data_IF_813223355179
#
_entry.id   IF_813223355179
#
_cell.length_a   1.000
_cell.length_b   1.000
_cell.length_c   1.000
_cell.angle_alpha   90.00
_cell.angle_beta   90.00
_cell.angle_gamma   90.00
#
_symmetry.space_group_name_H-M   'P 1'
#
loop_
_entity.id
_entity.type
_entity.pdbx_description
1 polymer ?
#
# COMPACT_ATOMS: atom_id res chain seq x y z
N UNK A 1 15.87 7.87 -28.59
CA UNK A 1 14.37 7.21 -28.43
C UNK A 1 13.01 7.78 -28.33
N UNK A 2 12.20 7.82 -29.04
CA UNK A 2 10.90 8.12 -28.99
C UNK A 2 10.22 7.44 -27.60
N UNK A 3 9.10 8.61 -27.03
CA UNK A 3 7.98 7.54 -26.44
C UNK A 3 7.91 6.07 -26.33
N UNK A 4 7.32 5.51 -27.24
CA UNK A 4 6.86 4.60 -27.39
C UNK A 4 8.08 3.29 -27.71
N UNK A 5 9.03 3.65 -28.15
CA UNK A 5 10.32 3.11 -27.96
C UNK A 5 10.73 2.10 -26.69
N UNK A 6 10.81 4.10 -25.32
CA UNK A 6 10.65 4.04 -24.29
C UNK A 6 9.95 3.39 -23.27
N UNK A 7 8.80 3.08 -23.44
CA UNK A 7 7.81 1.99 -23.03
C UNK A 7 8.43 1.00 -23.16
N UNK A 8 8.14 0.43 -24.51
CA UNK A 8 8.83 -1.14 -24.99
C UNK A 8 9.84 -1.36 -24.16
N UNK A 9 10.50 -0.59 -24.23
CA UNK A 9 12.16 -1.01 -23.66
C UNK A 9 12.34 -1.55 -21.89
N UNK A 10 11.18 -0.51 -21.53
CA UNK A 10 10.97 -0.37 -19.72
C UNK A 10 10.28 -1.90 -19.50
N UNK A 11 9.09 -1.86 -21.07
CA UNK A 11 8.26 -3.14 -20.52
C UNK A 11 8.89 -4.54 -20.57
N UNK A 12 9.58 -4.92 -21.84
CA UNK A 12 10.45 -5.80 -21.59
C UNK A 12 11.80 -6.15 -20.57
N UNK A 13 12.60 -5.24 -19.79
CA UNK A 13 13.27 -5.59 -18.36
C UNK A 13 12.28 -5.61 -17.49
N UNK A 14 11.24 -4.72 -17.42
CA UNK A 14 10.24 -5.87 -16.32
C UNK A 14 9.36 -7.03 -16.64
N UNK A 15 8.88 -7.28 -17.59
CA UNK A 15 9.25 -9.11 -17.90
C UNK A 15 10.46 -9.88 -17.83
N UNK A 16 11.67 -9.58 -17.77
CA UNK A 16 12.70 -10.33 -17.67
C UNK A 16 13.06 -10.50 -16.16
N UNK A 17 12.90 -9.48 -15.41
CA UNK A 17 12.88 -9.33 -14.13
C UNK A 17 11.44 -10.39 -13.43
N UNK A 18 10.26 -10.04 -14.26
CA UNK A 18 9.07 -10.96 -13.40
C UNK A 18 9.73 -12.64 -13.49
N UNK A 19 10.08 -13.09 -14.91
CA UNK A 19 10.08 -14.52 -15.16
C UNK A 19 11.71 -14.81 -14.61
N UNK A 20 12.69 -13.81 -14.57
CA UNK A 20 13.94 -14.51 -13.65
C UNK A 20 13.49 -14.48 -12.12
N UNK A 21 12.57 -13.56 -11.65
CA UNK A 21 12.29 -13.42 -10.22
C UNK A 21 11.04 -14.91 -9.79
N UNK A 22 10.76 -15.67 -11.07
CA UNK A 22 9.91 -16.88 -10.38
C UNK A 22 11.15 -18.37 -10.56
N UNK A 23 12.53 -18.27 -11.25
CA UNK A 23 13.26 -19.28 -11.44
C UNK A 23 14.70 -19.16 -10.62
N UNK A 24 14.75 -18.11 -10.24
CA UNK A 24 15.91 -17.68 -9.44
C UNK A 24 16.26 -18.17 -7.88
N UNK A 25 17.08 -18.91 -7.50
CA UNK A 25 16.97 -19.41 -6.36
C UNK A 25 16.86 -18.01 -4.99
N UNK A 26 18.15 -16.96 -5.46
CA UNK A 26 18.16 -15.76 -4.77
C UNK A 26 17.51 -14.69 -4.50
N UNK A 27 16.76 -15.02 -3.67
CA UNK A 27 15.88 -13.60 -3.13
C UNK A 27 16.24 -12.30 -3.22
N UNK A 28 17.33 -12.23 -3.04
CA UNK A 28 18.08 -10.56 -2.58
C UNK A 28 19.42 -11.04 -3.36
N UNK A 29 20.09 -9.38 -3.06
CA UNK A 29 21.70 -9.55 -3.36
C UNK A 29 22.23 -9.54 -2.00
N UNK A 30 23.13 -9.93 -1.69
CA UNK A 30 23.33 -9.77 -0.20
C UNK A 30 24.56 -8.35 -0.17
N UNK A 31 24.48 -7.46 -1.07
CA UNK A 31 24.86 -6.09 -0.38
C UNK A 31 24.49 -5.28 0.69
N UNK A 32 25.39 -5.06 1.40
CA UNK A 32 24.94 -3.63 2.56
C UNK A 32 24.63 -2.26 2.08
N UNK A 33 23.99 -1.99 3.28
CA UNK A 33 23.65 -0.52 2.64
C UNK A 33 24.50 0.16 2.48
N UNK A 34 25.65 0.22 3.04
CA UNK A 34 27.19 1.33 2.50
C UNK A 34 27.81 0.89 1.44
N UNK A 35 27.77 -0.34 0.82
CA UNK A 35 28.22 -0.94 -0.29
C UNK A 35 27.31 -0.22 -1.19
N UNK A 36 26.01 -0.31 -1.59
CA UNK A 36 24.87 -0.03 -2.46
C UNK A 36 25.10 1.37 -2.77
N UNK A 37 24.78 1.83 -1.14
CA UNK A 37 24.95 3.67 -0.89
C UNK A 37 26.49 4.16 -2.33
N UNK A 38 27.56 3.83 -2.15
CA UNK A 38 28.46 3.73 -2.68
C UNK A 38 28.86 3.59 -4.42
N UNK A 39 28.21 2.57 -4.91
CA UNK A 39 27.89 2.01 -5.87
C UNK A 39 26.28 2.36 -7.39
N UNK A 40 25.81 3.07 -5.90
CA UNK A 40 24.53 3.56 -6.81
C UNK A 40 24.44 5.30 -6.94
N UNK A 41 24.36 5.60 -7.81
CA UNK A 41 24.18 7.38 -8.64
C UNK A 41 22.75 7.72 -8.03
N UNK A 42 22.41 7.97 -6.59
CA UNK A 42 21.28 9.13 -6.62
C UNK A 42 21.55 10.10 -6.60
N UNK A 43 22.74 10.79 -7.19
CA UNK A 43 22.57 12.57 -7.32
C UNK A 43 21.60 12.85 -8.10
N UNK A 44 20.32 13.77 -7.65
CA UNK A 44 19.55 14.87 -8.71
C UNK A 44 20.29 15.52 -9.18
N UNK A 45 20.28 15.39 -10.65
CA UNK A 45 21.39 16.67 -11.67
C UNK A 45 19.83 17.77 -11.38
N UNK A 46 20.40 19.35 -11.81
CA UNK A 46 19.08 19.83 -12.43
C UNK A 46 18.90 19.75 -13.62
N UNK A 47 19.81 19.09 -14.62
CA UNK A 47 19.25 18.94 -15.45
C UNK A 47 19.14 17.34 -15.88
N UNK A 48 17.81 16.84 -16.91
CA UNK A 48 17.71 15.58 -17.27
C UNK A 48 18.85 14.97 -18.09
N UNK A 49 19.13 13.54 -17.71
CA UNK A 49 20.17 12.90 -18.49
C UNK A 49 19.40 12.29 -19.83
N UNK A 50 18.07 12.27 -20.01
CA UNK A 50 17.62 11.88 -20.88
C UNK A 50 16.82 10.55 -20.91
N UNK A 51 16.44 10.10 -21.72
CA UNK A 51 15.54 8.64 -21.26
C UNK A 51 16.66 7.57 -21.62
N UNK A 52 17.57 7.01 -22.36
CA UNK A 52 18.61 6.15 -22.15
C UNK A 52 19.25 6.30 -20.24
N UNK A 53 19.57 6.86 -19.82
CA UNK A 53 19.98 7.24 -18.60
C UNK A 53 18.73 6.51 -17.67
N UNK A 54 17.63 6.73 -17.94
CA UNK A 54 16.48 6.60 -17.37
C UNK A 54 16.30 5.36 -17.12
N UNK A 55 16.88 4.35 -18.57
CA UNK A 55 16.45 3.28 -18.67
C UNK A 55 17.67 2.66 -17.99
N UNK A 56 18.66 2.80 -17.85
CA UNK A 56 19.72 2.46 -16.57
C UNK A 56 19.95 2.50 -15.39
N UNK A 57 18.84 3.52 -15.35
CA UNK A 57 18.83 3.69 -13.32
C UNK A 57 17.22 2.70 -13.55
N UNK A 58 16.30 2.30 -14.70
CA UNK A 58 15.23 1.37 -14.01
C UNK A 58 16.04 -0.07 -14.00
N UNK A 59 16.80 -0.24 -14.85
CA UNK A 59 17.65 -1.74 -14.89
C UNK A 59 18.32 -1.59 -13.55
N UNK A 60 19.54 -0.85 -12.95
CA UNK A 60 19.55 -0.67 -11.99
C UNK A 60 18.94 -0.79 -10.75
N UNK A 61 17.97 -0.23 -10.42
CA UNK A 61 16.32 -0.66 -9.54
C UNK A 61 15.98 -1.69 -9.60
N UNK A 62 16.13 -2.63 -10.92
CA UNK A 62 15.65 -3.73 -10.62
C UNK A 62 16.42 -5.08 -10.36
N UNK A 63 17.72 -4.90 -10.86
CA UNK A 63 18.89 -5.90 -10.15
C UNK A 63 19.41 -5.39 -8.76
N UNK A 64 18.84 -4.89 -8.09
CA UNK A 64 19.32 -4.37 -7.00
C UNK A 64 17.46 -4.83 -6.24
N UNK A 65 16.58 -4.72 -6.45
CA UNK A 65 15.54 -5.10 -5.80
C UNK A 65 15.57 -6.65 -5.75
N UNK A 66 14.61 -6.82 -4.48
CA UNK A 66 14.09 -8.17 -3.67
C UNK A 66 13.18 -8.40 -4.88
N UNK A 67 13.12 -9.74 -4.93
CA UNK A 67 12.32 -11.15 -6.01
C UNK A 67 11.28 -11.42 -4.89
N UNK A 68 10.46 -9.98 -4.92
CA UNK A 68 8.94 -10.55 -3.97
C UNK A 68 8.06 -11.69 -4.46
N UNK A 69 8.20 -12.08 -5.63
CA UNK A 69 7.47 -13.17 -6.71
C UNK A 69 8.23 -14.14 -6.41
N UNK A 70 9.21 -14.18 -5.78
CA UNK A 70 9.69 -15.79 -6.15
C UNK A 70 9.50 -17.18 -4.88
N UNK A 71 9.63 -18.44 -5.14
CA UNK A 71 8.59 -19.19 -4.46
C UNK A 71 9.22 -19.07 -3.02
N UNK A 72 10.48 -18.92 -2.72
CA UNK A 72 11.01 -19.15 -1.35
C UNK A 72 10.87 -17.55 -0.84
N UNK A 73 10.14 -16.45 -1.26
CA UNK A 73 9.83 -15.42 -0.52
C UNK A 73 8.98 -15.68 0.64
N UNK A 74 9.54 -15.51 2.31
CA UNK A 74 8.65 -16.33 3.21
C UNK A 74 8.73 -15.19 4.14
N UNK A 75 8.94 -13.41 3.40
CA UNK A 75 9.80 -13.02 4.98
C UNK A 75 7.95 -11.93 5.35
N UNK A 76 7.45 -11.03 4.33
CA UNK A 76 6.52 -10.49 4.78
C UNK A 76 5.13 -11.26 5.04
N UNK A 77 3.42 -10.94 5.37
CA UNK A 77 2.44 -11.48 5.28
C UNK A 77 2.06 -11.40 3.58
N UNK A 78 2.91 -11.25 2.42
CA UNK A 78 2.49 -10.98 1.11
C UNK A 78 3.45 -11.32 0.53
N UNK A 79 3.36 -11.55 -0.98
CA UNK A 79 4.27 -12.03 -1.95
C UNK A 79 3.83 -12.93 -2.84
N UNK A 80 4.42 -13.63 -4.11
CA UNK A 80 4.09 -14.20 -5.16
C UNK A 80 3.52 -13.10 -6.05
N UNK A 81 3.33 -13.62 -7.48
CA UNK A 81 3.05 -12.59 -8.84
C UNK A 81 1.08 -13.31 -9.29
N UNK A 82 0.79 -12.06 -9.70
CA UNK A 82 -0.27 -11.91 -9.93
C UNK A 82 -0.41 -11.29 -11.17
N UNK A 83 -0.31 -11.61 -12.45
CA UNK A 83 -0.48 -11.04 -14.19
C UNK A 83 -1.84 -10.38 -14.10
N UNK A 84 -2.95 -10.63 -13.38
CA UNK A 84 -3.96 -9.62 -13.36
C UNK A 84 -3.77 -8.08 -12.60
N UNK A 85 -2.81 -8.28 -11.21
CA UNK A 85 -2.75 -7.46 -10.80
C UNK A 85 -1.74 -6.34 -11.07
N UNK A 86 -0.54 -6.81 -11.87
CA UNK A 86 0.23 -5.93 -12.23
C UNK A 86 -0.37 -5.44 -13.53
N UNK A 87 -1.07 -5.77 -14.43
CA UNK A 87 -1.93 -5.49 -15.69
C UNK A 87 -2.88 -4.18 -15.05
N UNK A 88 -3.29 -4.71 -13.99
CA UNK A 88 -4.28 -3.41 -13.05
C UNK A 88 -3.42 -2.12 -12.38
N UNK A 89 -2.08 -2.12 -12.09
CA UNK A 89 -1.18 -1.44 -11.56
C UNK A 89 -0.97 -0.43 -13.01
N UNK A 90 -0.54 -1.12 -14.38
CA UNK A 90 -0.50 -0.41 -15.64
C UNK A 90 -1.49 0.21 -15.85
N UNK A 91 -2.72 -0.12 -15.77
CA UNK A 91 -3.84 0.73 -16.20
C UNK A 91 -3.91 2.06 -15.18
N UNK A 92 -3.72 1.79 -13.79
CA UNK A 92 -4.13 2.44 -12.89
C UNK A 92 -2.62 3.42 -12.67
N UNK A 93 -1.64 3.38 -13.10
CA UNK A 93 -0.50 4.18 -13.57
C UNK A 93 -0.93 5.42 -15.16
N UNK A 94 -1.31 4.50 -16.03
CA UNK A 94 -2.04 5.02 -17.05
C UNK A 94 -3.34 6.46 -17.12
N UNK A 95 -3.98 5.97 -16.25
CA UNK A 95 -5.37 6.67 -15.73
C UNK A 95 -5.22 7.85 -14.98
N UNK A 96 -4.04 7.69 -13.67
CA UNK A 96 -3.53 8.75 -13.06
C UNK A 96 -4.56 9.33 -12.66
N UNK A 97 -5.95 8.94 -12.17
CA UNK A 97 -6.91 9.67 -11.49
C UNK A 97 -7.10 9.32 -9.71
N UNK A 98 -7.47 10.36 -9.09
CA UNK A 98 -7.84 10.55 -8.05
C UNK A 98 -9.24 10.16 -7.33
N UNK A 99 -9.32 9.07 -6.36
CA UNK A 99 -10.72 8.39 -5.74
C UNK A 99 -11.54 9.57 -4.63
N UNK A 100 -11.57 10.79 -5.36
CA UNK A 100 -12.41 11.46 -4.16
C UNK A 100 -13.81 12.26 -4.75
N UNK A 101 -14.02 12.27 -6.27
CA UNK A 101 -15.61 12.18 -6.32
C UNK A 101 -15.57 11.40 -8.08
N UNK A 102 -17.02 10.65 -8.35
CA UNK A 102 -17.57 9.93 -9.49
C UNK A 102 -17.24 11.21 -11.05
N UNK A 103 -16.84 12.07 -10.94
CA UNK A 103 -16.80 13.19 -12.30
C UNK A 103 -15.35 12.66 -12.72
N UNK A 104 -14.70 12.81 -11.85
CA UNK A 104 -12.62 12.02 -12.14
C UNK A 104 -12.70 10.52 -12.68
N UNK A 105 -13.38 10.30 -11.48
CA UNK A 105 -13.18 8.75 -11.56
C UNK A 105 -14.05 7.53 -11.58
N UNK A 106 -15.23 7.51 -12.48
CA UNK A 106 -16.72 7.35 -12.89
C UNK A 106 -16.71 5.41 -12.41
N UNK A 107 -15.77 5.18 -13.11
CA UNK A 107 -15.30 3.55 -13.44
C UNK A 107 -14.69 2.77 -12.17
N UNK A 108 -13.88 3.80 -11.72
CA UNK A 108 -13.26 3.17 -10.74
C UNK A 108 -13.94 3.26 -8.83
N UNK A 109 -14.97 4.49 -8.73
CA UNK A 109 -15.86 4.61 -7.91
C UNK A 109 -16.67 3.21 -7.95
N UNK A 110 -16.85 2.92 -9.12
CA UNK A 110 -18.20 1.51 -9.19
C UNK A 110 -17.52 0.35 -9.02
N UNK A 111 -16.36 -0.02 -9.36
CA UNK A 111 -15.40 -1.05 -9.02
C UNK A 111 -15.24 -1.22 -7.34
N UNK A 112 -14.79 0.10 -6.71
CA UNK A 112 -14.62 -0.12 -5.36
C UNK A 112 -16.01 -0.40 -4.80
N UNK A 113 -16.87 0.25 -4.93
CA UNK A 113 -18.56 0.14 -4.42
C UNK A 113 -18.42 -1.45 -4.56
N UNK A 114 -18.67 -1.76 -5.88
CA UNK A 114 -18.39 -3.46 -6.07
C UNK A 114 -18.05 -4.60 -5.39
N UNK A 115 -16.52 -4.41 -5.02
CA UNK A 115 -15.46 -5.03 -4.06
C UNK A 115 -15.83 -4.94 -2.75
N UNK A 116 -16.82 -3.73 -2.59
CA UNK A 116 -16.90 -3.34 -0.86
C UNK A 116 -18.25 -3.88 -0.59
N UNK A 117 -19.18 -4.43 -1.61
CA UNK A 117 -20.54 -4.32 -1.93
C UNK A 117 -20.20 -6.57 -1.37
N UNK A 118 -18.95 -6.99 -2.14
CA UNK A 118 -18.58 -8.05 -2.25
C UNK A 118 -18.09 -9.03 -0.80
N UNK A 119 -17.59 -8.17 -0.71
CA UNK A 119 -16.67 -7.79 1.14
C UNK A 119 -17.53 -7.89 2.14
N UNK A 120 -18.53 -7.17 2.01
CA UNK A 120 -19.41 -7.62 2.85
C UNK A 120 -20.78 -8.52 2.74
N UNK A 121 -20.91 -9.06 1.62
CA UNK A 121 -21.40 -10.34 1.35
C UNK A 121 -20.56 -11.99 2.28
N UNK A 122 -19.32 -11.61 1.81
CA UNK A 122 -18.05 -12.37 2.51
C UNK A 122 -18.34 -12.63 3.81
N UNK A 123 -18.29 -11.56 5.11
CA UNK A 123 -18.34 -11.10 6.19
C UNK A 123 -20.15 -11.38 6.54
N UNK A 124 -21.01 -11.89 5.93
CA UNK A 124 -22.51 -11.65 6.15
C UNK A 124 -22.95 -10.37 7.33
N UNK A 125 -22.29 -9.11 6.50
CA UNK A 125 -22.67 -7.58 7.02
C UNK A 125 -24.05 -8.03 6.06
N UNK A 126 -24.55 -6.91 6.70
CA UNK A 126 -26.40 -6.49 5.99
C UNK A 126 -26.58 -4.85 5.65
N UNK A 127 -26.51 -4.02 6.04
CA UNK A 127 -26.79 -2.94 5.73
C UNK A 127 -24.95 -2.39 6.09
N UNK A 128 -24.11 -2.09 4.95
CA UNK A 128 -22.36 -1.76 4.86
C UNK A 128 -22.66 -0.91 4.33
N UNK A 129 -21.44 0.16 4.84
CA UNK A 129 -20.65 1.33 3.91
C UNK A 129 -19.01 0.69 4.21
N UNK A 130 -18.34 1.25 3.58
CA UNK A 130 -16.64 1.05 3.50
C UNK A 130 -15.93 1.77 2.65
N UNK A 131 -14.67 2.10 2.93
CA UNK A 131 -14.11 2.64 1.94
C UNK A 131 -12.49 2.13 1.53
N UNK A 132 -12.01 1.92 0.71
CA UNK A 132 -10.19 1.16 0.59
C UNK A 132 -9.55 1.97 1.17
N UNK A 133 -8.86 1.74 2.25
CA UNK A 133 -8.22 2.73 2.99
C UNK A 133 -6.43 2.50 2.49
N UNK A 134 -5.27 3.68 3.07
CA UNK A 134 -3.82 3.18 2.47
C UNK A 134 -3.11 2.08 3.69
N UNK A 135 -3.49 1.09 3.55
CA UNK A 135 -3.57 -0.41 4.27
C UNK A 135 -3.83 -0.70 5.95
N UNK A 136 -3.95 -1.76 6.16
CA UNK A 136 -4.74 -1.98 7.04
C UNK A 136 -4.55 -1.33 8.68
N UNK A 137 -3.55 -0.45 8.87
CA UNK A 137 -3.30 0.28 10.44
C UNK A 137 -4.23 1.86 10.06
N UNK A 138 -4.78 2.59 8.99
CA UNK A 138 -5.60 3.20 8.87
C UNK A 138 -6.94 2.31 8.42
N UNK A 139 -7.21 1.26 8.12
CA UNK A 139 -8.95 0.71 8.72
C UNK A 139 -8.74 0.38 9.82
N UNK A 140 -8.08 0.13 10.40
CA UNK A 140 -7.90 0.27 11.92
C UNK A 140 -8.20 1.20 13.23
N UNK A 141 -7.74 2.53 12.14
CA UNK A 141 -7.51 3.75 12.66
C UNK A 141 -9.31 4.32 12.29
N UNK A 142 -9.57 3.77 11.17
CA UNK A 142 -10.91 4.50 10.61
C UNK A 142 -11.66 3.47 11.35
N UNK A 143 -11.67 2.52 11.88
CA UNK A 143 -12.88 1.59 12.41
C UNK A 143 -12.58 2.48 13.84
N UNK A 144 -11.82 2.64 14.51
CA UNK A 144 -11.85 3.57 16.45
C UNK A 144 -12.57 4.63 15.93
N UNK A 145 -12.14 5.35 14.40
CA UNK A 145 -12.64 6.65 14.20
C UNK A 145 -14.67 6.57 14.39
N UNK A 146 -14.76 5.73 13.48
CA UNK A 146 -16.13 5.28 13.09
C UNK A 146 -17.15 5.32 14.90
N UNK A 147 -16.44 3.95 15.56
CA UNK A 147 -16.77 3.97 17.47
C UNK A 147 -17.21 4.89 17.97
N UNK A 148 -15.81 5.79 18.08
CA UNK A 148 -15.96 7.21 18.64
C UNK A 148 -17.29 8.00 17.96
N UNK A 149 -17.05 8.29 16.87
CA UNK A 149 -18.26 8.90 16.19
C UNK A 149 -19.73 8.70 16.65
N UNK A 150 -19.93 6.79 16.31
CA UNK A 150 -21.53 6.32 17.04
C UNK A 150 -21.42 6.81 18.27
N UNK A 151 -20.51 6.75 19.28
CA UNK A 151 -20.78 6.65 20.72
C UNK A 151 -20.55 8.21 21.26
N UNK A 152 -20.36 8.96 20.57
CA UNK A 152 -20.74 10.72 20.89
C UNK A 152 -20.60 11.36 19.10
N UNK A 153 -21.44 11.39 18.66
CA UNK A 153 -22.19 12.39 17.57
C UNK A 153 -21.52 13.28 17.03
N UNK A 154 -20.94 13.94 18.37
CA UNK A 154 -20.56 15.45 18.35
C UNK A 154 -18.95 16.19 18.13
N UNK A 155 -18.44 14.37 18.20
CA UNK A 155 -16.99 14.30 18.87
C UNK A 155 -15.88 14.95 17.51
N UNK A 156 -16.34 14.74 16.24
CA UNK A 156 -15.49 15.45 15.26
C UNK A 156 -15.77 17.40 14.74
N UNK A 157 -17.33 17.66 15.38
CA UNK A 157 -17.39 19.02 15.10
C UNK A 157 -17.25 19.36 16.58
N UNK A 158 -17.07 19.51 17.86
CA UNK A 158 -16.76 19.82 19.12
C UNK A 158 -15.63 19.57 20.06
N UNK A 159 -15.04 18.33 19.30
CA UNK A 159 -14.36 17.36 20.16
C UNK A 159 -14.45 16.37 21.17
N UNK A 160 -13.77 16.08 22.19
CA UNK A 160 -14.47 15.48 23.01
C UNK A 160 -13.39 14.86 23.90
N UNK A 161 -14.01 14.53 25.27
CA UNK A 161 -12.94 14.17 26.37
C UNK A 161 -12.71 12.49 26.23
N UNK A 162 -11.76 12.08 25.15
CA UNK A 162 -11.02 11.01 25.54
C UNK A 162 -10.19 10.26 26.85
N UNK A 163 -9.76 10.76 28.08
CA UNK A 163 -9.79 10.48 29.20
C UNK A 163 -10.94 9.27 29.76
N UNK A 164 -12.11 9.63 29.63
CA UNK A 164 -13.56 8.68 30.07
C UNK A 164 -13.59 7.41 29.05
N UNK A 165 -12.80 7.53 28.03
CA UNK A 165 -12.96 6.22 27.01
C UNK A 165 -12.42 5.28 27.10
N UNK A 166 -12.64 4.01 26.50
CA UNK A 166 -11.88 2.63 26.71
C UNK A 166 -12.18 2.19 25.34
N UNK A 167 -10.58 1.58 25.02
CA UNK A 167 -11.04 0.18 23.80
C UNK A 167 -9.92 -0.76 24.09
N UNK A 168 -10.93 -2.14 23.77
CA UNK A 168 -10.14 -3.12 24.31
C UNK A 168 -10.33 -3.72 23.33
N UNK A 169 -8.91 -4.42 22.68
CA UNK A 169 -7.87 -5.11 22.00
C UNK A 169 -7.20 -6.61 22.92
N UNK A 170 -6.92 -7.57 21.55
CA UNK A 170 -6.40 -8.34 22.30
C UNK A 170 -4.88 -8.06 22.58
N UNK A 171 -4.12 -9.01 23.65
CA UNK A 171 -2.59 -8.38 23.65
C UNK A 171 -1.55 -8.86 22.38
N UNK A 172 -2.54 -10.20 21.46
CA UNK A 172 -1.49 -10.15 20.44
C UNK A 172 -2.43 -9.25 19.09
N UNK A 173 -2.98 -8.49 18.87
CA UNK A 173 -3.67 -7.53 18.30
C UNK A 173 -2.33 -6.43 17.90
N UNK A 174 -1.99 -6.46 16.29
CA UNK A 174 -1.29 -5.33 16.04
C UNK A 174 -1.29 -4.02 16.23
N UNK A 175 0.08 -3.53 16.28
CA UNK A 175 0.92 -2.29 16.71
C UNK A 175 0.05 -1.34 16.44
N UNK A 176 -0.72 -0.75 15.48
CA UNK A 176 -1.73 0.06 14.95
C UNK A 176 -2.62 0.32 15.43
N UNK A 177 -3.21 -0.52 16.58
CA UNK A 177 -4.31 0.23 17.62
C UNK A 177 -3.74 1.03 18.48
N UNK A 178 -2.75 0.71 19.24
CA UNK A 178 -1.87 2.01 20.36
C UNK A 178 -1.53 2.97 19.22
N UNK A 179 -1.79 3.07 17.81
CA UNK A 179 -1.23 4.67 17.15
C UNK A 179 -2.23 5.14 17.24
N UNK A 180 -3.49 4.32 16.43
CA UNK A 180 -4.51 4.37 16.15
C UNK A 180 -5.29 5.51 17.43
N UNK A 181 -5.65 4.71 18.88
CA UNK A 181 -5.63 4.78 20.22
C UNK A 181 -5.58 6.50 20.56
N UNK A 182 -3.96 7.12 20.33
CA UNK A 182 -3.77 8.09 20.35
C UNK A 182 -4.00 9.38 19.15
N UNK A 183 -4.08 8.95 17.81
CA UNK A 183 -4.13 10.11 17.12
C UNK A 183 -5.73 10.46 16.79
N UNK A 184 -6.95 8.95 17.18
CA UNK A 184 -7.79 9.72 17.78
C UNK A 184 -9.16 10.32 18.69
N UNK A 185 -7.60 10.54 19.74
CA UNK A 185 -7.52 11.07 20.96
C UNK A 185 -8.02 10.49 21.86
N UNK A 186 -8.42 8.90 21.65
CA UNK A 186 -8.45 8.38 23.25
C UNK A 186 -7.40 8.18 24.32
N UNK A 187 -6.04 7.78 23.80
CA UNK A 187 -4.92 7.86 24.63
C UNK A 187 -4.66 6.57 24.59
N UNK A 188 -3.11 6.26 24.70
CA UNK A 188 -2.42 5.00 25.10
C UNK A 188 -2.57 3.91 26.38
N UNK A 189 -2.91 4.78 27.14
CA UNK A 189 -3.38 4.50 28.38
C UNK A 189 -4.87 3.70 28.54
N UNK A 190 -5.48 3.87 27.38
CA UNK A 190 -6.92 3.84 27.80
C UNK A 190 -7.70 2.47 26.56
N UNK A 191 -6.45 2.19 26.13
CA UNK A 191 -6.48 0.81 25.39
C UNK A 191 -5.93 -0.59 26.30
N UNK A 192 -6.94 -0.79 26.63
CA UNK A 192 -6.52 -2.03 27.41
C UNK A 192 -6.47 -3.35 26.94
N UNK A 193 -5.69 -4.11 26.63
CA UNK A 193 -5.12 -4.93 26.53
C UNK A 193 -5.96 -6.67 27.28
N UNK A 194 -6.23 -7.31 26.19
CA UNK A 194 -7.28 -8.75 26.76
C UNK A 194 -6.25 -9.75 26.37
N UNK A 195 -6.24 -10.62 27.58
CA UNK A 195 -5.82 -12.22 27.17
C UNK A 195 -6.93 -13.21 26.48
#
# INVERSE_FOLDING_TARGET
MDTETFLDEVLSRVKIFLDSSQSDVRIRTEQTHDSLLRTSDLKLPMEGRGLESALDDIESVLSHSVRTTAPGFMNPLWGGLSIASIAGELVTAATNTAMYTYEIAPIATLIESSILKRMAELADFGTSQGTLTTGGSNGNMLGLLCARQSKVPLSSQTGFDGTKMVAFVSEESHYSFNIASNVVGIGQSNLIKIR
#
